data_IF_232368311083
#
_entry.id   IF_232368311083
#
_cell.length_a   1.000
_cell.length_b   1.000
_cell.length_c   1.000
_cell.angle_alpha   90.00
_cell.angle_beta   90.00
_cell.angle_gamma   90.00
#
_symmetry.space_group_name_H-M   'P 1'
#
loop_
_entity.id
_entity.type
_entity.pdbx_description
1 polymer ?
#
# COMPACT_ATOMS: atom_id res chain seq x y z
N UNK A 1 26.36 5.66 -15.06
CA UNK A 1 25.77 6.40 -13.66
C UNK A 1 24.63 5.07 -13.05
N UNK A 2 24.52 5.24 -11.42
CA UNK A 2 24.63 4.33 -10.98
C UNK A 2 22.74 4.24 -10.38
N UNK A 3 21.56 3.81 -11.24
CA UNK A 3 20.47 4.43 -10.86
C UNK A 3 20.35 3.57 -9.23
N UNK A 4 19.86 4.84 -8.98
CA UNK A 4 19.23 3.76 -7.24
C UNK A 4 18.09 3.32 -7.51
N UNK A 5 17.96 2.23 -7.55
CA UNK A 5 16.36 1.67 -7.85
C UNK A 5 15.15 2.32 -7.16
N UNK A 6 15.20 2.97 -5.60
CA UNK A 6 14.82 3.18 -4.93
C UNK A 6 13.99 4.32 -5.00
N UNK A 7 14.17 5.33 -6.13
CA UNK A 7 13.39 6.67 -6.93
C UNK A 7 12.28 5.80 -8.08
N UNK A 8 12.25 4.85 -8.23
CA UNK A 8 11.67 4.79 -9.82
C UNK A 8 9.92 3.95 -9.63
N UNK A 9 9.45 4.00 -8.31
CA UNK A 9 8.16 3.19 -8.55
C UNK A 9 7.02 3.95 -8.17
N UNK A 10 6.87 4.82 -6.77
CA UNK A 10 6.31 5.24 -6.46
C UNK A 10 5.79 6.64 -5.54
N UNK A 11 6.37 7.49 -6.32
CA UNK A 11 5.97 8.89 -5.42
C UNK A 11 4.90 9.59 -5.40
N UNK A 12 3.65 9.11 -5.85
CA UNK A 12 2.75 9.73 -5.49
C UNK A 12 1.07 8.75 -5.58
N UNK A 13 1.73 7.39 -5.02
CA UNK A 13 0.58 6.83 -4.57
C UNK A 13 -0.32 6.85 -3.16
N UNK A 14 -0.69 7.89 -3.07
CA UNK A 14 -1.50 8.37 -1.86
C UNK A 14 -2.22 7.19 -0.92
N UNK A 15 -3.22 6.35 -2.32
CA UNK A 15 -4.10 6.07 -2.44
C UNK A 15 -3.68 4.07 -2.64
N UNK A 16 -4.22 3.36 -2.01
CA UNK A 16 -3.95 1.72 -2.62
C UNK A 16 -5.83 1.44 -3.20
N UNK A 17 -5.14 1.27 -4.17
CA UNK A 17 -6.61 0.76 -5.41
C UNK A 17 -6.37 -1.09 -4.97
N UNK A 18 -7.36 -1.84 -4.33
CA UNK A 18 -8.07 -2.66 -4.03
C UNK A 18 -8.50 -3.11 -4.98
N UNK A 19 -8.75 -2.85 -6.11
CA UNK A 19 -9.32 -3.31 -7.47
C UNK A 19 -8.41 -3.95 -8.61
N UNK A 20 -6.87 -3.63 -7.87
CA UNK A 20 -5.99 -4.26 -8.92
C UNK A 20 -5.28 -5.19 -8.05
N UNK A 21 -5.20 -6.57 -8.23
CA UNK A 21 -4.71 -7.55 -7.39
C UNK A 21 -3.11 -7.42 -7.27
N UNK A 22 -2.68 -6.80 -8.10
CA UNK A 22 -1.05 -6.65 -8.20
C UNK A 22 -0.83 -5.76 -7.19
N UNK A 23 -1.57 -4.63 -7.07
CA UNK A 23 -1.42 -3.57 -6.29
C UNK A 23 -1.71 -3.77 -4.82
N UNK A 24 -2.62 -4.18 -4.58
CA UNK A 24 -2.99 -5.10 -3.03
C UNK A 24 -1.61 -5.93 -2.57
N UNK A 25 -1.16 -6.93 -3.15
CA UNK A 25 0.08 -7.65 -3.33
C UNK A 25 1.54 -6.72 -2.77
N UNK A 26 1.54 -5.68 -3.69
CA UNK A 26 2.84 -4.97 -3.17
C UNK A 26 2.67 -3.81 -2.09
N UNK A 27 1.81 -3.35 -1.97
CA UNK A 27 0.99 -2.69 -0.41
C UNK A 27 0.98 -3.69 0.85
N UNK A 28 0.43 -4.83 0.03
CA UNK A 28 0.55 -6.10 1.60
C UNK A 28 2.09 -6.27 1.65
N UNK A 29 2.87 -7.04 0.97
CA UNK A 29 4.29 -6.80 1.04
C UNK A 29 4.63 -5.31 1.81
N UNK A 30 4.37 -4.26 0.84
CA UNK A 30 5.47 -3.04 1.63
C UNK A 30 5.02 -2.93 2.87
N UNK A 31 3.76 -3.43 3.83
CA UNK A 31 3.34 -2.92 5.07
C UNK A 31 3.53 -4.17 5.87
N UNK A 32 4.18 -5.39 5.42
CA UNK A 32 4.17 -6.68 5.98
C UNK A 32 2.61 -7.03 6.39
N UNK A 33 1.86 -7.08 6.12
CA UNK A 33 0.64 -7.40 6.07
C UNK A 33 -0.49 -8.29 5.04
N UNK A 34 -1.28 -9.18 5.17
CA UNK A 34 -1.99 -9.83 4.82
C UNK A 34 -2.53 -8.90 3.36
N UNK A 35 -2.82 -9.40 2.29
CA UNK A 35 -3.64 -8.77 1.00
C UNK A 35 -5.56 -8.79 1.81
N UNK A 36 -5.95 -9.62 2.56
CA UNK A 36 -7.16 -9.91 3.16
C UNK A 36 -7.19 -8.69 4.35
N UNK A 37 -6.07 -8.74 5.22
CA UNK A 37 -6.25 -7.52 6.18
C UNK A 37 -5.72 -6.17 5.59
N UNK A 38 -4.92 -5.80 4.31
CA UNK A 38 -5.12 -4.52 3.29
C UNK A 38 -6.55 -4.20 3.25
N UNK A 39 -7.23 -5.04 2.66
CA UNK A 39 -8.56 -4.68 1.83
C UNK A 39 -9.26 -4.75 3.01
N UNK A 40 -9.36 -5.17 3.73
CA UNK A 40 -10.36 -5.17 5.56
C UNK A 40 -9.66 -3.89 6.09
N UNK A 41 -8.53 -2.72 5.94
CA UNK A 41 -7.87 -1.81 6.47
C UNK A 41 -8.46 -0.84 5.56
N UNK A 42 -8.51 -0.83 4.14
CA UNK A 42 -9.08 0.28 3.31
C UNK A 42 -10.43 0.79 3.14
N UNK A 43 -11.29 -0.88 3.49
CA UNK A 43 -12.74 -0.53 3.64
C UNK A 43 -13.12 -0.07 4.67
N UNK A 44 -12.41 -0.24 6.07
CA UNK A 44 -12.69 0.71 7.18
C UNK A 44 -12.04 2.09 7.10
N UNK A 45 -11.12 2.44 6.80
CA UNK A 45 -10.48 3.88 7.07
C UNK A 45 -10.18 4.81 5.50
N UNK A 46 -10.56 3.86 4.19
CA UNK A 46 -10.25 4.66 3.06
C UNK A 46 -9.39 3.99 1.97
N UNK A 47 -9.65 4.07 0.82
CA UNK A 47 -7.82 3.84 0.17
C UNK A 47 -6.62 4.99 0.78
N UNK A 48 -7.03 5.62 1.45
CA UNK A 48 -5.46 6.71 1.66
C UNK A 48 -4.27 5.60 2.30
N UNK A 49 -3.45 5.91 1.69
CA UNK A 49 -2.64 4.97 2.55
C UNK A 49 -2.14 4.99 4.44
N UNK A 50 -1.91 6.48 3.93
CA UNK A 50 -1.63 7.61 6.02
C UNK A 50 -2.72 7.01 6.77
N UNK A 51 -4.05 6.43 6.28
CA UNK A 51 -5.12 6.62 7.49
C UNK A 51 -5.13 4.88 7.25
N UNK A 52 -4.33 3.81 6.60
CA UNK A 52 -4.46 2.35 6.70
C UNK A 52 -3.08 1.84 7.41
N UNK A 53 -1.81 3.18 7.22
CA UNK A 53 -1.15 2.62 8.07
C UNK A 53 -1.31 3.39 9.19
N UNK A 54 -1.69 4.20 9.76
CA UNK A 54 -2.40 4.11 11.08
C UNK A 54 -3.53 3.32 11.71
N UNK A 55 -4.44 2.83 11.07
CA UNK A 55 -5.29 1.82 11.41
C UNK A 55 -4.53 0.62 11.69
N UNK A 56 -3.59 0.19 11.01
CA UNK A 56 -3.03 -1.30 11.41
C UNK A 56 -1.67 -0.87 11.59
N UNK A 57 -1.18 0.33 12.06
CA UNK A 57 0.21 0.41 13.23
C UNK A 57 1.68 0.18 12.78
N UNK A 58 1.41 0.54 11.43
CA UNK A 58 2.43 0.34 10.22
C UNK A 58 3.38 1.76 10.14
#
# INVERSE_FOLDING_TARGET
MADDPNKTGRADRDRININQDYEVQDWSKSLGVTPDQLRKAVQAVGPMVADVKRHLGK
#
